data_IF_646343136344
#
_entry.id   IF_646343136344
#
_cell.length_a   1.000
_cell.length_b   1.000
_cell.length_c   1.000
_cell.angle_alpha   90.00
_cell.angle_beta   90.00
_cell.angle_gamma   90.00
#
_symmetry.space_group_name_H-M   'P 1'
#
loop_
_entity.id
_entity.type
_entity.pdbx_description
1 polymer ?
#
# COMPACT_ATOMS: atom_id res chain seq x y z
N UNK A 1 -6.70 19.23 -5.83
CA UNK A 1 -7.66 17.82 -4.96
C UNK A 1 -8.64 17.41 -5.43
N UNK A 2 -8.67 16.62 -6.19
CA UNK A 2 -10.46 16.08 -6.57
C UNK A 2 -11.10 14.91 -5.63
N UNK A 3 -12.36 14.89 -5.57
CA UNK A 3 -13.24 13.40 -4.73
C UNK A 3 -12.98 13.04 -5.83
N UNK A 4 -12.45 11.77 -6.62
CA UNK A 4 -12.73 10.46 -7.12
C UNK A 4 -14.37 9.60 -6.70
N UNK A 5 -14.69 9.94 -5.69
CA UNK A 5 -15.74 9.02 -5.24
C UNK A 5 -16.91 8.84 -6.61
N UNK A 6 -17.56 7.47 -6.07
CA UNK A 6 -18.79 7.21 -6.97
C UNK A 6 -19.70 8.23 -6.77
N UNK A 7 -19.66 9.00 -8.37
CA UNK A 7 -20.41 10.51 -8.45
C UNK A 7 -22.13 9.95 -8.78
N UNK A 8 -22.14 8.73 -9.14
CA UNK A 8 -23.40 7.75 -9.70
C UNK A 8 -24.52 8.05 -8.47
N UNK A 9 -24.17 7.44 -7.20
CA UNK A 9 -25.40 7.70 -6.15
C UNK A 9 -25.37 6.07 -5.57
N UNK A 10 -24.24 5.43 -6.70
CA UNK A 10 -24.48 3.93 -6.18
C UNK A 10 -24.04 3.43 -5.23
N UNK A 11 -24.02 2.79 -4.30
CA UNK A 11 -23.15 2.00 -3.03
C UNK A 11 -22.24 0.74 -4.01
N UNK A 12 -20.82 1.87 -3.99
CA UNK A 12 -20.21 0.44 -3.79
C UNK A 12 -19.55 -0.19 -2.89
N UNK A 13 -19.22 -1.82 -3.61
CA UNK A 13 -19.10 -2.42 -1.98
C UNK A 13 -17.71 -3.71 -2.48
N UNK A 14 -16.83 -3.54 -1.41
CA UNK A 14 -15.77 -4.11 -1.14
C UNK A 14 -15.38 -5.49 -2.05
N UNK A 15 -14.96 -5.79 -2.72
CA UNK A 15 -14.76 -7.26 -3.67
C UNK A 15 -13.22 -7.80 -2.85
N UNK A 16 -13.10 -8.93 -2.76
CA UNK A 16 -11.90 -9.80 -2.58
C UNK A 16 -11.10 -10.00 -3.65
N UNK A 17 -9.97 -10.38 -3.23
CA UNK A 17 -8.89 -10.78 -4.53
C UNK A 17 -9.55 -11.34 -6.12
N UNK A 18 -10.55 -12.37 -5.75
CA UNK A 18 -11.43 -13.20 -7.09
C UNK A 18 -12.83 -12.29 -6.97
N UNK A 19 -12.61 -11.26 -6.78
CA UNK A 19 -13.70 -10.21 -7.27
C UNK A 19 -15.65 -10.44 -6.57
N UNK A 20 -15.31 -11.35 -5.40
CA UNK A 20 -16.88 -11.81 -4.69
C UNK A 20 -17.05 -10.76 -3.81
N UNK A 21 -18.04 -10.18 -3.20
CA UNK A 21 -18.13 -9.28 -2.28
C UNK A 21 -18.19 -10.00 -0.93
N UNK A 22 -17.26 -8.91 -0.28
CA UNK A 22 -17.31 -8.73 0.84
C UNK A 22 -18.21 -8.57 2.18
N UNK A 23 -18.47 -10.17 2.72
CA UNK A 23 -20.11 -9.75 3.73
C UNK A 23 -19.50 -9.25 5.35
N UNK A 24 -20.24 -8.52 6.09
CA UNK A 24 -19.97 -8.63 7.02
C UNK A 24 -20.42 -9.52 8.43
N UNK A 25 -20.67 -9.93 9.24
CA UNK A 25 -21.19 -10.89 10.21
C UNK A 25 -22.24 -10.76 10.14
N UNK A 26 -23.33 -9.95 9.66
CA UNK A 26 -24.65 -9.65 9.38
C UNK A 26 -25.05 -9.99 8.30
N UNK A 27 -23.99 -10.55 7.59
CA UNK A 27 -24.24 -10.85 5.73
C UNK A 27 -24.98 -9.84 5.09
N UNK A 28 -23.95 -8.67 5.17
CA UNK A 28 -24.09 -7.64 4.60
C UNK A 28 -23.03 -7.05 3.82
N UNK A 29 -22.91 -6.52 2.47
CA UNK A 29 -21.72 -6.60 1.60
C UNK A 29 -21.31 -5.02 2.70
N UNK A 30 -20.24 -5.47 2.58
CA UNK A 30 -19.11 -4.15 3.50
C UNK A 30 -18.90 -3.11 2.30
N UNK A 31 -19.58 -1.76 2.64
CA UNK A 31 -19.71 -0.43 1.78
C UNK A 31 -17.98 -0.36 1.61
N UNK A 32 -17.45 0.07 0.26
CA UNK A 32 -15.96 0.38 -0.15
C UNK A 32 -15.96 1.47 0.94
N UNK A 33 -17.00 2.72 0.80
CA UNK A 33 -16.92 4.16 1.22
C UNK A 33 -16.93 3.99 2.65
N UNK A 34 -17.16 3.09 3.22
CA UNK A 34 -16.58 2.67 4.53
C UNK A 34 -15.05 3.28 5.22
N UNK A 35 -15.22 4.64 5.80
CA UNK A 35 -14.08 5.38 6.26
C UNK A 35 -14.28 5.23 7.84
N UNK A 36 -15.06 4.70 8.54
CA UNK A 36 -14.83 4.94 9.80
C UNK A 36 -13.81 4.41 10.69
N UNK A 37 -13.53 3.50 10.33
CA UNK A 37 -11.73 3.07 10.52
C UNK A 37 -10.64 3.85 10.19
N UNK A 38 -10.29 4.80 9.07
CA UNK A 38 -9.58 5.71 9.31
C UNK A 38 -10.00 6.69 9.85
N UNK A 39 -10.75 7.12 10.10
CA UNK A 39 -11.75 8.45 10.41
C UNK A 39 -10.98 7.96 12.32
N UNK A 40 -11.18 6.82 12.53
CA UNK A 40 -10.92 6.68 14.11
C UNK A 40 -9.56 6.67 14.02
N UNK A 41 -8.61 5.80 13.53
CA UNK A 41 -7.23 6.10 13.78
C UNK A 41 -6.54 7.68 13.63
N UNK A 42 -7.07 8.25 12.59
CA UNK A 42 -7.15 9.72 12.48
C UNK A 42 -7.52 10.55 13.64
N UNK A 43 -8.26 10.10 14.82
CA UNK A 43 -8.67 10.77 16.20
C UNK A 43 -7.67 10.32 17.33
N UNK A 44 -7.10 9.25 16.82
CA UNK A 44 -6.19 8.62 17.49
C UNK A 44 -4.72 9.24 17.06
N UNK A 45 -4.62 9.31 15.86
CA UNK A 45 -3.44 10.07 15.55
C UNK A 45 -3.27 11.69 16.52
N UNK A 46 -4.19 12.08 15.85
CA UNK A 46 -4.19 14.02 16.75
C UNK A 46 -4.18 13.59 18.26
N UNK A 47 -4.18 12.86 18.73
CA UNK A 47 -3.87 12.52 20.31
C UNK A 47 -2.79 12.12 20.51
N UNK A 48 -1.65 12.47 19.84
CA UNK A 48 -0.38 11.69 19.67
C UNK A 48 -0.02 10.47 19.86
N UNK A 49 -0.51 9.39 19.81
CA UNK A 49 -0.81 8.04 19.60
C UNK A 49 -0.08 8.00 18.47
N UNK A 50 1.14 6.96 19.03
CA UNK A 50 1.76 6.04 17.42
C UNK A 50 0.42 5.11 17.36
N UNK A 51 0.40 4.92 16.09
CA UNK A 51 -0.70 4.08 15.30
C UNK A 51 0.57 2.63 14.21
N UNK A 52 -0.20 1.92 14.65
CA UNK A 52 0.40 0.91 13.51
C UNK A 52 -0.28 -0.17 13.37
N UNK A 53 -1.01 -0.28 12.25
CA UNK A 53 -2.05 -1.13 11.83
C UNK A 53 -1.66 -1.76 10.25
N UNK A 54 -1.95 -3.03 9.74
CA UNK A 54 -1.98 -3.16 8.54
C UNK A 54 -2.38 -1.96 7.64
N UNK A 55 -3.74 -1.21 8.14
CA UNK A 55 -3.93 -0.20 6.86
C UNK A 55 -3.21 1.28 7.46
N UNK A 56 -2.84 1.04 8.61
CA UNK A 56 -2.78 3.04 8.58
C UNK A 56 -1.14 3.09 9.64
N UNK A 57 -0.01 3.78 10.14
CA UNK A 57 0.74 3.77 10.40
C UNK A 57 1.32 5.32 10.59
N UNK A 58 1.81 5.94 11.53
CA UNK A 58 2.35 7.31 11.99
C UNK A 58 3.96 6.71 11.97
N UNK A 59 4.26 8.27 10.95
CA UNK A 59 5.76 8.40 10.80
C UNK A 59 6.61 9.82 11.54
N UNK A 60 7.43 9.49 12.01
CA UNK A 60 8.16 10.82 11.96
C UNK A 60 8.23 11.78 11.60
N UNK A 61 8.28 12.90 11.59
CA UNK A 61 8.14 13.78 10.72
C UNK A 61 9.64 14.17 9.89
N UNK A 62 10.85 14.03 10.89
CA UNK A 62 11.91 13.51 10.85
C UNK A 62 12.30 12.50 9.59
N UNK A 63 11.91 11.81 9.64
CA UNK A 63 11.97 10.47 8.44
C UNK A 63 11.28 10.55 7.13
N UNK A 64 10.82 11.95 7.04
CA UNK A 64 10.17 11.78 5.74
C UNK A 64 11.63 12.25 4.76
N UNK A 65 11.68 12.16 3.51
CA UNK A 65 12.66 12.12 2.91
C UNK A 65 12.02 13.23 1.70
N UNK A 66 11.23 13.72 1.73
CA UNK A 66 10.31 14.60 0.16
C UNK A 66 9.56 13.48 -0.51
N UNK A 67 9.76 12.06 -0.30
CA UNK A 67 9.02 11.29 -0.97
C UNK A 67 7.47 10.99 -0.03
N UNK A 68 6.40 10.72 -1.13
CA UNK A 68 5.05 10.84 -0.44
C UNK A 68 4.78 9.25 -1.12
N UNK A 69 5.27 8.10 -0.91
CA UNK A 69 4.89 6.92 -1.31
C UNK A 69 4.59 5.93 0.11
N UNK A 70 3.19 5.59 -0.08
CA UNK A 70 2.94 4.38 0.92
C UNK A 70 4.00 3.33 1.35
N UNK A 71 3.93 2.58 -0.01
CA UNK A 71 4.99 1.55 0.19
C UNK A 71 6.12 1.81 0.30
N UNK A 72 6.62 2.60 0.08
CA UNK A 72 8.38 3.00 0.93
C UNK A 72 7.94 3.25 2.32
N UNK A 73 7.16 4.02 3.00
CA UNK A 73 7.29 4.03 4.14
C UNK A 73 6.31 3.05 4.76
N UNK A 74 5.80 2.05 4.59
CA UNK A 74 5.13 1.15 5.20
C UNK A 74 6.48 0.28 6.04
N UNK A 75 5.72 -0.46 7.31
CA UNK A 75 6.69 -0.52 8.55
C UNK A 75 7.46 -1.63 8.24
N UNK A 76 6.64 -2.74 7.38
CA UNK A 76 7.12 -4.15 6.76
C UNK A 76 8.58 -3.79 6.18
N UNK A 77 8.37 -3.01 5.12
CA UNK A 77 9.39 -2.88 4.12
C UNK A 77 10.75 -2.20 4.72
N UNK A 78 10.28 -0.86 5.49
CA UNK A 78 11.59 -0.56 6.32
C UNK A 78 12.15 -1.09 7.73
N UNK A 79 11.50 -2.59 8.27
CA UNK A 79 12.18 -3.32 8.41
C UNK A 79 13.29 -4.07 7.92
N UNK A 80 12.76 -4.30 6.45
CA UNK A 80 13.20 -5.40 5.75
C UNK A 80 14.86 -4.64 5.39
N UNK A 81 14.69 -2.74 4.94
CA UNK A 81 15.69 -2.60 4.61
C UNK A 81 17.20 -2.43 5.57
N UNK A 82 16.16 -1.78 6.90
CA UNK A 82 16.91 -2.33 8.33
C UNK A 82 18.05 -3.27 8.45
N UNK A 83 17.56 -4.52 8.14
CA UNK A 83 17.75 -5.52 7.97
C UNK A 83 18.70 -6.22 6.89
N UNK A 84 18.73 -5.07 5.57
CA UNK A 84 19.76 -5.31 4.75
C UNK A 84 20.68 -4.37 5.09
N UNK A 85 21.06 -4.07 6.35
CA UNK A 85 22.20 -2.75 6.33
C UNK A 85 23.74 -3.73 6.80
N UNK A 86 23.42 -5.14 6.84
CA UNK A 86 24.55 -6.02 6.88
C UNK A 86 25.68 -6.21 5.86
N UNK A 87 26.45 -7.32 5.86
CA UNK A 87 26.95 -7.74 4.58
C UNK A 87 26.24 -8.35 3.61
N UNK A 88 25.42 -6.96 2.83
CA UNK A 88 24.80 -7.13 1.74
C UNK A 88 25.48 -6.56 0.46
N UNK A 89 25.34 -7.26 -0.43
CA UNK A 89 25.78 -7.13 -1.83
C UNK A 89 25.01 -6.53 -3.06
N UNK A 90 24.94 -5.48 -3.57
CA UNK A 90 23.93 -5.09 -4.57
C UNK A 90 24.05 -6.38 -5.62
N UNK A 91 23.13 -7.06 -6.73
CA UNK A 91 23.19 -8.22 -7.51
C UNK A 91 23.90 -7.69 -8.61
N UNK A 92 23.96 -6.39 -8.99
CA UNK A 92 24.73 -5.80 -9.83
C UNK A 92 26.65 -5.59 -9.74
N UNK A 93 26.85 -5.67 -8.63
CA UNK A 93 27.63 -5.71 -7.92
C UNK A 93 28.80 -7.57 -8.14
N UNK A 94 27.80 -8.57 -8.42
CA UNK A 94 27.93 -9.78 -8.31
C UNK A 94 27.75 -10.43 -9.63
N UNK A 95 27.00 -9.64 -10.40
CA UNK A 95 26.48 -10.29 -11.97
C UNK A 95 26.01 -8.88 -13.02
N UNK A 96 26.33 -9.29 -14.41
CA UNK A 96 26.06 -8.59 -15.34
C UNK A 96 24.58 -9.09 -15.59
N UNK A 97 23.90 -7.43 -15.03
CA UNK A 97 22.16 -7.77 -15.69
C UNK A 97 22.51 -7.53 -17.42
N UNK A 98 21.97 -8.69 -17.39
CA UNK A 98 21.80 -8.95 -19.06
C UNK A 98 20.84 -8.75 -19.59
N UNK A 99 20.61 -7.02 -20.44
CA UNK A 99 18.73 -7.28 -21.46
C UNK A 99 18.92 -7.48 -22.39
N UNK A 100 19.00 -8.74 -22.86
CA UNK A 100 17.88 -8.83 -24.05
C UNK A 100 16.51 -8.52 -24.43
N UNK A 101 17.02 -7.60 -25.14
CA UNK A 101 15.88 -7.68 -26.31
C UNK A 101 15.37 -8.87 -26.80
N UNK A 102 14.31 -9.51 -26.88
CA UNK A 102 13.48 -10.80 -27.89
C UNK A 102 13.21 -9.74 -28.83
N UNK A 103 14.20 -10.27 -30.15
CA UNK A 103 13.56 -9.79 -31.81
C UNK A 103 12.39 -10.48 -31.67
N UNK A 104 11.01 -9.92 -31.59
CA UNK A 104 10.07 -10.07 -32.43
C UNK A 104 9.79 -10.66 -33.65
N UNK A 105 9.70 -12.43 -33.68
CA UNK A 105 10.13 -12.83 -34.58
C UNK A 105 8.35 -12.20 -35.46
N UNK A 106 8.75 -11.61 -37.03
CA UNK A 106 7.70 -11.86 -37.27
C UNK A 106 7.46 -12.65 -38.84
N UNK A 107 6.90 -13.25 -38.66
CA UNK A 107 6.33 -15.01 -39.40
C UNK A 107 6.39 -14.51 -41.01
N UNK A 108 6.97 -14.90 -41.58
CA UNK A 108 6.77 -14.73 -43.26
C UNK A 108 5.55 -15.65 -43.59
#
# INVERSE_FOLDING_TARGET
MGYQGNKNGTPVYQKDRYGQLITDKHGQPVSDEDFSVVINDYKIFQQKNKIRTENSFSIDCNELNGRFDYDFYLPENRKLIADFNGNTVRLGDICAIVKVKKKSRSEC
#
